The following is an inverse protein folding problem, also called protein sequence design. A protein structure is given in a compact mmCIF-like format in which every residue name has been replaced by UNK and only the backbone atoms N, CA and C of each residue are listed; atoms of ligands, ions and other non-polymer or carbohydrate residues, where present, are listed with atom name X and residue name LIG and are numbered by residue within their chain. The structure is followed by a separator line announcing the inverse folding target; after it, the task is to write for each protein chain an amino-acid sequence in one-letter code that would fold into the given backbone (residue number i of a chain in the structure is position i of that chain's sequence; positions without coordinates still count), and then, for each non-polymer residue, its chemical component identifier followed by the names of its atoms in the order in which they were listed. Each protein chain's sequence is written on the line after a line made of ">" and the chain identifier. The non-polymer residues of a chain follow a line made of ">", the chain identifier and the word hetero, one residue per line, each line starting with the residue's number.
data_IF_768199893235
#
_entry.id   IF_768199893235
#
_cell.length_a   1.000
_cell.length_b   1.000
_cell.length_c   1.000
_cell.angle_alpha   90.00
_cell.angle_beta   90.00
_cell.angle_gamma   90.00
#
_symmetry.space_group_name_H-M   'P 1'
#
loop_
_entity.id
_entity.type
_entity.pdbx_description
1 polymer ?
#
# COMPACT_ATOMS: atom_id res chain seq x y z
N UNK A 1 -17.97 -38.67 -21.81
CA UNK A 1 -17.50 -40.17 -21.53
C UNK A 1 -16.20 -39.13 -20.26
N UNK A 2 -16.38 -39.56 -19.06
CA UNK A 2 -15.77 -38.59 -18.12
C UNK A 2 -14.43 -39.08 -17.36
N UNK A 3 -13.55 -38.55 -17.42
CA UNK A 3 -12.75 -38.41 -15.79
C UNK A 3 -12.02 -37.37 -15.93
N UNK A 4 -12.25 -36.65 -14.57
CA UNK A 4 -11.67 -36.03 -13.24
C UNK A 4 -10.08 -36.94 -13.19
N UNK A 5 -9.34 -36.08 -12.74
CA UNK A 5 -8.88 -36.50 -11.06
C UNK A 5 -7.54 -35.34 -10.97
N UNK A 6 -7.75 -34.42 -10.12
CA UNK A 6 -7.27 -34.43 -8.94
C UNK A 6 -6.34 -34.76 -8.08
N UNK A 7 -5.21 -33.81 -7.83
CA UNK A 7 -3.93 -33.70 -6.77
C UNK A 7 -3.02 -34.33 -7.30
N UNK A 8 -1.93 -33.41 -7.49
CA UNK A 8 -0.85 -33.66 -5.82
C UNK A 8 0.14 -32.69 -5.96
N UNK A 9 0.40 -31.94 -5.03
CA UNK A 9 1.06 -31.21 -4.53
C UNK A 9 2.25 -31.46 -4.72
N UNK A 10 3.55 -30.94 -5.35
CA UNK A 10 4.84 -31.38 -5.15
C UNK A 10 5.41 -30.09 -4.93
N UNK A 11 5.91 -30.09 -3.30
CA UNK A 11 6.38 -29.25 -2.65
C UNK A 11 8.06 -29.27 -3.09
N UNK A 12 8.64 -28.37 -3.51
CA UNK A 12 10.09 -28.39 -4.03
C UNK A 12 10.82 -27.48 -3.10
N UNK A 13 11.34 -28.87 -2.30
CA UNK A 13 12.36 -28.39 -1.19
C UNK A 13 13.89 -27.28 -1.83
N UNK A 14 13.87 -26.48 -2.07
CA UNK A 14 15.16 -25.71 -2.39
C UNK A 14 16.10 -25.84 -0.86
N UNK A 15 16.73 -26.24 -0.63
CA UNK A 15 17.96 -25.92 0.33
C UNK A 15 18.87 -25.88 -0.48
N UNK A 16 18.95 -24.35 -0.65
CA UNK A 16 20.14 -23.53 -0.73
C UNK A 16 20.57 -22.38 0.37
N UNK A 17 22.12 -22.72 0.68
CA UNK A 17 22.36 -21.94 2.10
C UNK A 17 22.62 -20.39 2.16
N UNK A 18 22.48 -19.98 3.20
CA UNK A 18 23.23 -18.42 3.79
C UNK A 18 23.52 -17.59 2.87
N UNK A 19 23.24 -16.16 3.45
CA UNK A 19 23.50 -14.96 3.71
C UNK A 19 22.43 -14.20 2.81
N UNK A 20 21.21 -13.69 3.11
CA UNK A 20 21.15 -12.47 2.60
C UNK A 20 20.18 -12.24 3.36
N UNK A 21 19.37 -10.73 3.77
CA UNK A 21 18.66 -10.28 4.94
C UNK A 21 17.20 -10.76 4.67
N UNK A 22 16.82 -10.82 6.12
CA UNK A 22 15.64 -12.18 6.44
C UNK A 22 14.49 -11.41 5.14
N UNK A 23 13.85 -11.77 4.57
CA UNK A 23 12.82 -11.93 3.63
C UNK A 23 11.86 -12.75 4.68
N UNK A 24 11.06 -12.02 5.36
CA UNK A 24 9.76 -12.06 5.98
C UNK A 24 8.86 -12.72 4.34
N UNK A 25 8.26 -13.70 4.11
CA UNK A 25 7.66 -13.83 3.08
C UNK A 25 6.51 -14.42 4.19
N UNK A 26 5.60 -13.09 4.59
CA UNK A 26 4.30 -13.44 5.17
C UNK A 26 3.21 -13.66 4.22
N UNK A 27 3.47 -14.87 3.62
CA UNK A 27 2.12 -15.34 2.66
C UNK A 27 0.87 -14.55 3.12
N UNK A 28 0.52 -13.45 2.75
CA UNK A 28 -1.07 -12.72 3.22
C UNK A 28 -1.90 -13.46 2.18
N UNK A 29 -2.45 -14.16 2.84
CA UNK A 29 -3.45 -14.80 1.74
C UNK A 29 -4.85 -13.67 1.90
N UNK A 30 -4.43 -12.75 0.46
CA UNK A 30 -5.42 -11.92 -0.04
C UNK A 30 -6.80 -12.95 -0.52
N UNK A 31 -8.36 -12.55 0.64
CA UNK A 31 -9.12 -13.02 0.07
C UNK A 31 -9.70 -11.84 -1.54
N UNK A 32 -9.58 -12.71 -2.47
CA UNK A 32 -9.88 -11.69 -3.61
C UNK A 32 -11.25 -10.55 -3.28
N UNK A 33 -10.80 -8.78 -3.58
CA UNK A 33 -11.21 -8.18 -3.23
C UNK A 33 -11.61 -7.68 -2.10
N UNK A 34 -10.60 -8.12 -1.05
CA UNK A 34 -10.17 -7.41 0.31
C UNK A 34 -9.19 -6.07 0.21
N UNK A 35 -9.56 -4.64 0.65
CA UNK A 35 -9.11 -3.66 1.06
C UNK A 35 -8.27 -3.77 1.89
N UNK A 36 -7.07 -3.51 1.94
CA UNK A 36 -6.36 -3.52 3.82
C UNK A 36 -5.28 -2.55 3.44
N UNK A 37 -5.49 -1.00 4.66
CA UNK A 37 -4.71 -0.08 4.56
C UNK A 37 -3.67 -0.88 5.95
N UNK A 38 -2.61 -0.30 4.99
CA UNK A 38 -0.95 -0.28 5.80
C UNK A 38 -0.25 1.17 5.97
N UNK A 39 0.31 1.17 7.24
CA UNK A 39 0.65 2.52 7.78
C UNK A 39 2.16 2.29 8.03
N UNK A 40 2.99 2.69 7.32
CA UNK A 40 4.60 2.78 7.98
C UNK A 40 4.69 3.94 8.51
N UNK A 41 5.42 4.13 9.58
CA UNK A 41 6.72 5.55 9.89
C UNK A 41 8.12 4.99 9.93
N UNK A 42 9.19 5.99 10.23
CA UNK A 42 10.52 5.85 9.80
C UNK A 42 10.72 5.80 8.81
N UNK A 43 10.86 6.25 7.99
CA UNK A 43 10.76 5.72 6.56
C UNK A 43 10.62 4.52 5.77
N UNK A 44 9.63 4.01 6.69
CA UNK A 44 8.77 2.20 6.11
C UNK A 44 9.68 1.38 6.64
N UNK A 45 10.88 1.82 7.74
CA UNK A 45 11.22 0.67 8.52
C UNK A 45 10.34 0.16 10.02
N UNK A 46 9.50 0.89 9.76
CA UNK A 46 8.02 0.85 11.30
C UNK A 46 7.19 0.29 10.40
N UNK A 47 6.13 -0.36 10.85
CA UNK A 47 4.81 -0.93 10.30
C UNK A 47 3.75 -0.47 11.74
N UNK A 48 3.37 0.66 11.55
CA UNK A 48 2.30 0.87 12.81
C UNK A 48 1.15 0.45 12.89
N UNK A 49 0.24 0.45 11.45
CA UNK A 49 -0.93 -0.22 11.96
C UNK A 49 -1.17 -0.70 10.03
N UNK A 50 -2.31 -2.61 10.49
CA UNK A 50 -2.87 -2.77 9.78
C UNK A 50 -4.23 -3.22 10.07
N UNK A 51 -4.71 -2.69 9.04
CA UNK A 51 -6.28 -2.44 8.78
C UNK A 51 -6.69 -3.60 7.78
N UNK A 52 -7.36 -4.52 8.13
CA UNK A 52 -7.97 -5.30 7.57
C UNK A 52 -9.60 -5.11 6.89
N UNK A 53 -9.91 -5.64 5.51
CA UNK A 53 -11.07 -4.59 5.24
C UNK A 53 -11.46 -3.57 5.18
N UNK A 54 -10.55 -2.62 4.99
CA UNK A 54 -10.52 -0.98 4.94
C UNK A 54 -11.94 -0.40 4.81
N UNK A 55 -12.26 0.28 5.43
CA UNK A 55 -13.50 1.38 5.33
C UNK A 55 -13.33 2.58 5.31
N UNK A 56 -14.56 3.49 4.67
CA UNK A 56 -13.82 5.05 4.19
C UNK A 56 -13.94 5.83 6.28
N UNK A 57 -14.59 5.35 6.53
CA UNK A 57 -13.99 5.89 8.49
C UNK A 57 -12.81 5.76 8.77
N UNK A 58 -12.34 4.23 9.00
CA UNK A 58 -11.29 4.08 8.85
C UNK A 58 -10.00 4.71 8.50
N UNK A 59 -10.16 5.06 6.72
CA UNK A 59 -8.86 5.61 6.48
C UNK A 59 -8.97 7.20 7.39
N UNK A 60 -10.02 7.40 7.22
CA UNK A 60 -10.17 8.83 7.70
C UNK A 60 -9.84 9.15 8.95
N UNK A 61 -10.09 7.88 9.81
CA UNK A 61 -9.35 8.08 11.50
C UNK A 61 -8.20 7.48 11.67
N UNK A 62 -7.39 6.97 10.72
CA UNK A 62 -5.62 6.70 10.64
C UNK A 62 -5.34 7.94 10.25
N UNK A 63 -5.85 8.22 9.16
CA UNK A 63 -4.95 9.47 8.08
C UNK A 63 -4.98 10.93 9.28
N UNK A 64 -5.98 10.80 10.46
CA UNK A 64 -6.11 11.88 10.94
C UNK A 64 -5.09 11.87 12.45
N UNK A 65 -5.07 10.46 12.82
CA UNK A 65 -3.97 10.26 13.59
C UNK A 65 -2.60 10.21 13.82
N UNK A 66 -1.91 10.30 12.33
CA UNK A 66 -0.63 10.17 11.95
C UNK A 66 -0.23 11.68 12.01
N UNK A 67 0.83 12.11 12.70
CA UNK A 67 1.72 13.13 12.85
C UNK A 67 2.65 13.25 11.38
N UNK A 68 2.10 13.80 10.62
CA UNK A 68 2.06 14.14 9.17
C UNK A 68 3.35 15.42 9.37
N UNK A 69 4.24 15.56 10.25
CA UNK A 69 5.15 16.26 10.58
C UNK A 69 6.73 15.33 10.47
N UNK A 70 6.31 14.51 10.57
CA UNK A 70 7.22 13.42 10.43
C UNK A 70 6.65 12.09 8.94
N UNK A 71 8.16 11.84 8.60
CA UNK A 71 7.86 10.88 6.92
C UNK A 71 6.89 9.87 7.19
N UNK A 72 5.97 9.39 6.76
CA UNK A 72 4.68 8.40 6.71
C UNK A 72 4.64 8.28 5.40
N UNK A 73 4.02 6.44 5.48
CA UNK A 73 3.58 6.39 4.03
C UNK A 73 2.42 5.47 4.51
N UNK A 74 1.24 5.31 3.79
CA UNK A 74 0.01 4.82 3.29
C UNK A 74 -0.26 4.13 2.31
N UNK A 75 -0.87 2.96 2.30
CA UNK A 75 -0.92 2.01 1.64
C UNK A 75 -2.26 1.90 1.46
N UNK A 76 -3.05 1.62 0.47
CA UNK A 76 -4.12 0.84 0.16
C UNK A 76 -4.23 -0.95 -0.66
N UNK A 77 -3.62 -1.95 -0.02
CA UNK A 77 -3.17 -3.53 -1.10
C UNK A 77 -4.69 -3.74 -1.19
N UNK A 78 -5.01 -3.92 -2.57
CA UNK A 78 -6.52 -4.69 -2.88
C UNK A 78 -5.54 -6.38 -3.28
N UNK A 79 -4.74 -6.48 -4.10
CA UNK A 79 -4.31 -7.81 -4.27
C UNK A 79 -2.59 -7.62 -4.38
N UNK A 80 -1.68 -8.50 -4.51
CA UNK A 80 -0.60 -8.66 -4.93
C UNK A 80 -0.43 -7.89 -5.86
N UNK A 81 0.13 -6.91 -6.28
CA UNK A 81 1.14 -5.77 -7.15
C UNK A 81 -0.02 -4.86 -7.31
N UNK A 82 -1.16 -4.91 -6.74
CA UNK A 82 -2.26 -3.96 -6.94
C UNK A 82 -2.50 -2.76 -6.00
N UNK A 83 -1.96 -1.60 -5.33
CA UNK A 83 -1.78 -1.09 -4.36
C UNK A 83 -2.02 0.58 -4.82
N UNK A 84 -2.27 1.63 -4.02
CA UNK A 84 -1.66 2.71 -4.32
C UNK A 84 -1.06 3.42 -2.80
N UNK A 85 -0.27 4.21 -3.13
CA UNK A 85 0.20 4.71 -1.70
C UNK A 85 -0.01 6.27 -1.67
N UNK A 86 -0.11 6.78 -0.46
CA UNK A 86 0.21 8.01 -0.27
C UNK A 86 0.95 8.46 0.89
N UNK A 87 1.98 9.57 0.61
CA UNK A 87 3.22 9.32 1.43
C UNK A 87 3.69 10.33 1.31
N UNK A 88 5.29 11.41 2.90
CA UNK A 88 5.42 12.48 2.82
C UNK A 88 5.74 12.83 4.03
N UNK A 89 5.93 14.47 4.05
CA UNK A 89 5.73 14.60 5.71
C UNK A 89 4.94 16.14 5.13
N UNK A 90 4.49 17.08 6.38
CA UNK A 90 3.98 18.53 5.88
C UNK A 90 5.19 19.51 6.72
N UNK A 91 6.35 19.20 7.21
CA UNK A 91 7.17 20.20 7.52
C UNK A 91 8.77 19.37 7.51
N UNK A 92 9.57 20.26 7.42
CA UNK A 92 11.03 19.36 7.35
C UNK A 92 11.75 18.94 8.36
N UNK A 93 11.83 17.56 8.34
CA UNK A 93 12.07 17.22 10.09
C UNK A 93 13.82 17.29 9.86
N UNK A 94 14.78 18.17 9.13
CA UNK A 94 16.04 17.74 9.30
C UNK A 94 16.78 16.98 8.60
N UNK A 95 15.80 15.85 8.08
CA UNK A 95 16.77 14.85 7.12
C UNK A 95 15.64 15.28 5.63
N UNK A 96 14.35 15.00 5.54
CA UNK A 96 14.12 15.49 4.22
C UNK A 96 12.84 16.27 4.21
N UNK A 97 12.62 17.39 3.24
CA UNK A 97 11.83 18.51 2.99
C UNK A 97 10.43 17.91 3.15
N UNK A 98 9.84 19.14 3.37
CA UNK A 98 8.44 18.97 3.36
C UNK A 98 7.71 18.51 2.04
N UNK A 99 7.13 17.91 1.65
CA UNK A 99 6.55 17.00 0.54
C UNK A 99 5.68 16.14 0.73
N UNK A 100 4.42 16.44 0.13
CA UNK A 100 3.01 15.06 -0.02
C UNK A 100 3.37 14.71 -1.50
N UNK A 101 3.18 13.60 -1.51
CA UNK A 101 3.19 12.88 -3.13
C UNK A 101 2.32 11.26 -2.65
N UNK A 102 1.79 11.26 -4.51
CA UNK A 102 0.88 9.83 -4.27
C UNK A 102 1.58 8.78 -5.60
N UNK A 103 1.50 7.59 -4.91
CA UNK A 103 1.85 6.31 -5.85
C UNK A 103 0.83 5.45 -6.34
N UNK A 104 1.01 4.29 -7.53
CA UNK A 104 0.36 3.57 -7.81
C UNK A 104 0.90 2.53 -8.22
N UNK A 105 0.80 1.54 -8.14
CA UNK A 105 1.43 0.17 -8.73
C UNK A 105 0.48 0.30 -10.43
N UNK A 106 1.26 -0.08 -11.51
CA UNK A 106 1.24 -0.58 -12.36
C UNK A 106 1.74 -1.27 -13.06
N UNK A 107 1.39 -2.52 -13.30
CA UNK A 107 2.08 -3.84 -13.67
C UNK A 107 3.47 -4.44 -13.24
N UNK A 108 3.43 -4.27 -11.86
CA UNK A 108 4.17 -4.25 -10.83
C UNK A 108 5.06 -3.08 -10.84
N UNK A 109 5.25 -1.92 -11.43
CA UNK A 109 5.77 -1.02 -11.10
C UNK A 109 5.28 0.41 -10.38
N UNK A 110 5.87 0.96 -9.51
CA UNK A 110 5.60 2.31 -8.69
C UNK A 110 5.52 3.50 -9.38
N UNK A 111 4.64 3.55 -10.03
CA UNK A 111 4.61 5.27 -10.55
C UNK A 111 4.21 6.19 -9.75
N UNK A 112 5.16 7.64 -10.01
CA UNK A 112 4.85 8.88 -9.04
C UNK A 112 3.75 9.48 -9.68
N UNK A 113 2.78 10.26 -8.73
CA UNK A 113 1.39 10.83 -9.59
C UNK A 113 2.12 12.16 -9.88
N UNK A 114 2.02 12.55 -10.82
CA UNK A 114 2.30 14.11 -11.77
C UNK A 114 1.50 14.93 -11.56
N UNK A 115 0.59 15.29 -10.74
CA UNK A 115 0.26 16.35 -9.69
C UNK A 115 0.21 16.57 -8.29
N UNK A 116 0.79 16.98 -7.72
CA UNK A 116 1.50 16.55 -6.47
C UNK A 116 0.46 17.07 -5.17
N UNK A 117 -0.21 16.38 -4.68
CA UNK A 117 -1.08 16.52 -3.41
C UNK A 117 -0.77 17.70 -2.31
N UNK A 118 -1.72 18.41 -2.18
CA UNK A 118 -1.07 19.72 -0.83
C UNK A 118 -1.33 19.34 0.13
N UNK A 119 -2.22 18.63 0.40
CA UNK A 119 -3.18 18.29 1.97
C UNK A 119 -3.36 17.30 1.83
N UNK A 120 -3.70 16.74 3.52
CA UNK A 120 -3.79 15.48 3.69
C UNK A 120 -4.95 15.22 3.50
N UNK A 121 -5.78 16.15 3.36
CA UNK A 121 -7.25 15.96 2.74
C UNK A 121 -7.34 15.49 1.24
N UNK A 122 -6.32 15.73 0.38
CA UNK A 122 -6.28 15.34 -0.73
C UNK A 122 -5.87 13.91 -1.05
N UNK A 123 -4.59 13.83 0.52
CA UNK A 123 -4.41 12.29 0.59
C UNK A 123 -4.95 11.16 0.38
N UNK A 124 -6.01 11.78 2.06
CA UNK A 124 -7.21 11.14 2.26
C UNK A 124 -7.99 10.63 1.50
N UNK A 125 -8.73 11.88 0.05
CA UNK A 125 -9.44 11.53 -1.04
C UNK A 125 -8.61 10.62 -1.75
N UNK A 126 -7.57 10.92 -2.18
CA UNK A 126 -6.85 9.87 -3.40
C UNK A 126 -7.11 8.09 -2.48
N UNK A 127 -6.79 7.67 -1.12
CA UNK A 127 -6.90 6.52 -1.04
C UNK A 127 -8.70 6.10 -0.99
N UNK A 128 -9.53 7.57 -0.59
CA UNK A 128 -11.10 7.25 -0.75
C UNK A 128 -11.47 6.86 -1.78
N UNK A 129 -11.32 7.32 -2.77
CA UNK A 129 -11.44 7.09 -4.30
C UNK A 129 -11.39 5.30 -4.86
N UNK A 130 -9.69 5.46 -4.37
CA UNK A 130 -9.44 4.10 -4.72
C UNK A 130 -9.68 3.10 -4.18
N UNK A 131 -9.86 3.45 -2.74
CA UNK A 131 -11.06 2.39 -1.99
C UNK A 131 -12.64 2.00 -2.61
N UNK A 132 -12.94 3.15 -3.34
CA UNK A 132 -13.89 3.19 -4.34
C UNK A 132 -14.30 2.70 -5.95
N UNK A 133 -13.29 2.30 -5.93
CA UNK A 133 -12.75 2.06 -7.83
C UNK A 133 -13.23 2.63 -8.18
N UNK A 134 -12.53 4.07 -7.84
CA UNK A 134 -13.02 5.52 -8.34
C UNK A 134 -12.24 5.51 -9.91
N UNK A 135 -13.16 5.46 -11.32
CA UNK A 135 -12.58 5.36 -12.77
C UNK A 135 -11.74 6.95 -13.06
N UNK A 136 -12.29 7.68 -12.13
CA UNK A 136 -11.59 9.22 -13.00
C UNK A 136 -10.04 9.15 -11.80
N UNK A 137 -9.76 8.76 -10.93
CA UNK A 137 -8.41 8.90 -9.98
C UNK A 137 -7.37 8.96 -10.91
N UNK A 138 -7.43 8.06 -11.97
CA UNK A 138 -5.91 8.00 -12.14
C UNK A 138 -6.02 9.65 -13.26
N UNK A 139 -7.24 9.90 -14.46
CA UNK A 139 -6.70 10.90 -14.58
C UNK A 139 -6.57 12.39 -14.33
N UNK A 140 -7.03 12.90 -12.96
CA UNK A 140 -6.61 13.80 -11.88
C UNK A 140 -5.76 13.65 -11.60
N UNK A 141 -4.76 13.16 -11.78
CA UNK A 141 -3.53 12.98 -11.28
C UNK A 141 -2.20 12.44 -12.52
N UNK A 142 -2.60 12.28 -13.27
CA UNK A 142 -1.87 11.94 -14.85
C UNK A 142 -1.57 13.70 -15.20
#
# INVERSE_FOLDING_TARGET
>A
MIKQISRFFQSILILIGLQSCGEITTTKNFQNGQKNLVVFSDYGSKTDTIIENVNEHQIKTAMNKIDWKNYHMVYIEKNIGEMIGVLGLTEDDGITPAGLTSTWDENGKMLVMKNEPKTIEELTNILISYLNDDTELKSKYE
#
